data_IF_675391301827
#
_entry.id   IF_675391301827
#
_cell.length_a   1.000
_cell.length_b   1.000
_cell.length_c   1.000
_cell.angle_alpha   90.00
_cell.angle_beta   90.00
_cell.angle_gamma   90.00
#
_symmetry.space_group_name_H-M   'P 1'
#
loop_
_entity.id
_entity.type
_entity.pdbx_description
1 polymer ?
#
# COMPACT_ATOMS: atom_id res chain seq x y z
N UNK A 1 -20.67 -2.88 3.33
CA UNK A 1 -19.26 -2.82 3.05
C UNK A 1 -18.76 -1.32 3.18
N UNK A 2 -17.79 -1.35 4.10
CA UNK A 2 -17.06 0.14 4.55
C UNK A 2 -16.10 0.42 3.22
N UNK A 3 -15.68 0.01 2.86
CA UNK A 3 -14.76 0.17 1.51
C UNK A 3 -15.53 0.38 0.04
N UNK A 4 -16.85 1.30 0.30
CA UNK A 4 -17.48 2.04 -1.40
C UNK A 4 -16.16 2.63 -1.78
N UNK A 5 -16.56 3.36 -2.82
CA UNK A 5 -15.92 4.25 -3.23
C UNK A 5 -16.62 5.61 -2.78
N UNK A 6 -17.71 5.85 -2.31
CA UNK A 6 -18.22 7.18 -1.56
C UNK A 6 -17.52 7.43 -0.66
N UNK A 7 -17.33 5.96 0.45
CA UNK A 7 -16.68 6.45 1.74
C UNK A 7 -15.23 6.47 1.70
N UNK A 8 -14.57 5.77 0.54
CA UNK A 8 -13.12 5.80 0.42
C UNK A 8 -12.51 7.65 -0.35
N UNK A 9 -13.56 8.05 -0.86
CA UNK A 9 -13.84 9.31 -1.12
C UNK A 9 -12.29 10.76 -0.45
N UNK A 10 -12.82 10.83 0.76
CA UNK A 10 -12.07 11.59 1.72
C UNK A 10 -10.71 11.10 2.02
N UNK A 11 -10.35 9.66 1.59
CA UNK A 11 -8.91 9.26 2.29
C UNK A 11 -8.45 8.59 0.70
N UNK A 12 -8.74 8.77 -0.39
CA UNK A 12 -7.97 8.37 -1.86
C UNK A 12 -6.85 9.09 -2.01
N UNK A 13 -5.88 10.29 -1.57
CA UNK A 13 -5.36 10.55 -1.44
C UNK A 13 -4.36 10.23 -0.44
N UNK A 14 -4.74 9.02 0.67
CA UNK A 14 -3.63 8.26 1.56
C UNK A 14 -3.26 7.68 1.37
N UNK A 15 -4.42 7.03 0.41
CA UNK A 15 -4.25 5.28 0.43
C UNK A 15 -3.50 4.98 -1.59
N UNK A 16 -2.67 3.92 -1.00
CA UNK A 16 -2.02 3.44 -2.15
C UNK A 16 -2.49 2.04 -2.46
N UNK A 17 -2.68 1.40 -3.51
CA UNK A 17 -3.91 0.22 -3.81
C UNK A 17 -3.16 -0.60 -4.63
N UNK A 18 -2.64 -1.72 -4.13
CA UNK A 18 -1.79 -2.82 -4.47
C UNK A 18 -2.68 -3.76 -5.17
N UNK A 19 -2.53 -4.68 -6.27
CA UNK A 19 -2.70 -5.52 -6.89
C UNK A 19 -1.90 -6.85 -6.91
N UNK A 20 -2.02 -7.99 -6.13
CA UNK A 20 -0.82 -9.09 -6.20
C UNK A 20 -0.91 -10.19 -8.29
N UNK A 21 0.24 -9.42 -9.05
CA UNK A 21 0.94 -10.21 -10.00
C UNK A 21 0.96 -11.75 -9.85
N UNK A 22 0.37 -12.91 -10.15
CA UNK A 22 0.74 -14.28 -9.78
C UNK A 22 2.23 -14.59 -10.79
N UNK A 23 2.34 -14.27 -11.75
CA UNK A 23 3.13 -14.31 -12.94
C UNK A 23 4.47 -13.47 -12.16
N UNK A 24 4.98 -12.55 -11.70
CA UNK A 24 5.79 -12.27 -11.19
C UNK A 24 5.83 -12.24 -9.77
N UNK A 25 5.13 -13.34 -8.85
CA UNK A 25 5.18 -13.54 -7.69
C UNK A 25 5.22 -11.63 -6.75
N UNK A 26 5.08 -10.66 -6.92
CA UNK A 26 4.99 -9.32 -6.70
C UNK A 26 3.61 -8.62 -6.44
N UNK A 27 3.29 -7.15 -6.29
CA UNK A 27 2.21 -6.70 -5.85
C UNK A 27 2.43 -5.15 -7.07
N UNK A 28 2.03 -4.73 -7.81
CA UNK A 28 1.80 -3.71 -8.68
C UNK A 28 0.83 -2.95 -8.40
N UNK A 29 1.70 -1.26 -7.86
CA UNK A 29 0.73 -0.34 -7.95
C UNK A 29 -0.13 -0.09 -8.60
N UNK A 30 -1.56 0.17 -8.59
CA UNK A 30 -2.54 0.61 -9.19
C UNK A 30 -3.44 1.78 -9.19
N UNK A 31 -3.38 2.01 -8.20
CA UNK A 31 -3.32 3.77 -7.89
C UNK A 31 -2.38 3.56 -6.74
N UNK A 32 -1.62 5.11 -6.32
CA UNK A 32 -1.04 5.46 -5.29
C UNK A 32 -1.62 7.08 -5.01
N UNK A 33 -1.83 7.36 -3.90
CA UNK A 33 -2.52 8.06 -3.41
C UNK A 33 -1.28 9.86 -3.43
N UNK A 34 -2.25 10.58 -4.02
CA UNK A 34 -1.22 11.93 -3.93
C UNK A 34 -0.83 12.37 -2.61
N UNK A 35 -0.65 12.00 -1.71
CA UNK A 35 -0.42 12.47 -0.23
C UNK A 35 1.09 11.73 0.14
N UNK A 36 0.86 10.53 -0.23
CA UNK A 36 1.76 9.42 -0.12
C UNK A 36 2.93 9.95 -0.86
N UNK A 37 2.86 10.36 -2.29
CA UNK A 37 3.69 10.68 -3.47
C UNK A 37 4.33 12.26 -2.83
N UNK A 38 3.88 12.93 -2.19
CA UNK A 38 4.07 14.38 -1.79
C UNK A 38 5.01 13.67 -0.37
N UNK A 39 4.72 12.63 0.60
CA UNK A 39 5.27 12.28 1.36
C UNK A 39 6.54 11.01 1.45
N UNK A 40 7.30 10.97 -0.20
CA UNK A 40 7.71 10.21 -0.27
C UNK A 40 8.76 10.89 -1.56
N UNK A 41 8.20 11.79 -1.69
CA UNK A 41 8.93 12.59 -3.46
C UNK A 41 9.07 11.88 -4.59
N UNK A 42 8.07 10.67 -4.69
CA UNK A 42 8.44 10.32 -5.73
C UNK A 42 7.00 9.34 -6.12
N UNK A 43 6.59 9.09 -7.18
CA UNK A 43 5.24 8.51 -8.36
C UNK A 43 5.73 6.83 -8.66
N UNK A 44 5.23 6.18 -7.91
CA UNK A 44 5.32 4.88 -8.22
C UNK A 44 4.27 4.03 -9.19
N UNK A 45 3.23 4.91 -9.44
CA UNK A 45 2.14 4.21 -9.95
C UNK A 45 2.71 2.75 -10.85
N UNK A 46 1.76 1.79 -11.34
CA UNK A 46 2.30 0.79 -11.98
C UNK A 46 3.68 -0.02 -11.76
N UNK A 47 4.37 0.82 -10.68
CA UNK A 47 6.21 -0.02 -9.75
C UNK A 47 5.33 -1.16 -9.26
N UNK A 48 6.32 -2.16 -9.28
CA UNK A 48 6.41 -3.59 -8.19
C UNK A 48 6.40 -2.81 -6.61
N UNK A 49 6.31 -3.49 -5.89
CA UNK A 49 6.57 -3.75 -4.54
C UNK A 49 7.78 -4.23 -4.20
N UNK A 50 8.58 -4.71 -4.87
CA UNK A 50 10.01 -4.96 -5.14
C UNK A 50 11.08 -3.74 -5.67
N UNK A 51 10.58 -3.14 -6.70
CA UNK A 51 10.91 -1.66 -7.11
C UNK A 51 10.85 -0.92 -6.05
N UNK A 52 10.08 -0.46 -5.08
CA UNK A 52 10.09 0.04 -3.93
C UNK A 52 11.53 -0.24 -2.59
N UNK A 53 11.12 -1.77 -2.45
CA UNK A 53 11.98 -1.79 -1.66
C UNK A 53 13.27 -2.11 -2.14
N UNK A 54 13.56 -2.10 -3.29
CA UNK A 54 15.27 -1.77 -3.64
C UNK A 54 15.16 -0.17 -3.65
N UNK A 55 14.58 0.73 -3.54
CA UNK A 55 14.49 2.15 -3.27
C UNK A 55 14.67 2.30 -1.97
N UNK A 56 14.17 1.96 -0.99
CA UNK A 56 13.37 2.53 0.25
C UNK A 56 13.78 1.35 1.61
N UNK A 57 14.24 -0.06 0.97
CA UNK A 57 14.26 -1.25 1.85
C UNK A 57 13.60 -1.01 2.88
N UNK A 58 12.52 -1.34 2.52
CA UNK A 58 10.85 -1.14 3.60
C UNK A 58 10.38 -2.22 3.42
N UNK A 59 11.15 -3.50 3.26
CA UNK A 59 10.21 -5.02 3.30
C UNK A 59 8.73 -5.15 2.94
N UNK A 60 8.58 -3.88 1.90
CA UNK A 60 7.39 -3.88 1.46
C UNK A 60 6.23 -5.55 0.87
N UNK A 61 7.39 -5.75 0.15
CA UNK A 61 7.14 -6.92 -0.64
C UNK A 61 6.74 -8.25 -0.09
N UNK A 62 7.53 -8.73 1.25
CA UNK A 62 7.38 -9.44 2.22
C UNK A 62 5.75 -9.11 3.22
N UNK A 63 5.70 -7.70 3.66
CA UNK A 63 4.94 -7.15 4.59
C UNK A 63 3.56 -7.82 4.05
N UNK A 64 3.41 -7.41 2.58
CA UNK A 64 1.88 -7.26 1.68
C UNK A 64 1.78 -9.06 1.35
N UNK A 65 3.11 -10.06 1.32
CA UNK A 65 2.69 -11.45 1.35
C UNK A 65 2.41 -11.92 2.53
N UNK A 66 2.46 -11.40 3.76
CA UNK A 66 1.71 -12.05 5.31
C UNK A 66 0.44 -11.48 5.15
N UNK A 67 0.14 -9.95 5.01
CA UNK A 67 -1.23 -9.95 4.58
C UNK A 67 -2.05 -11.08 3.73
N UNK A 68 -1.97 -10.91 2.50
CA UNK A 68 -2.19 -11.87 1.31
C UNK A 68 -2.58 -13.53 1.65
N UNK A 69 -1.48 -14.24 3.05
CA UNK A 69 -1.39 -15.15 3.29
C UNK A 69 -2.03 -15.29 4.08
N UNK A 70 -2.49 -14.09 5.09
CA UNK A 70 -3.15 -14.58 6.39
C UNK A 70 -4.28 -13.44 6.84
N UNK A 71 -5.11 -13.18 5.47
CA UNK A 71 -6.10 -12.07 5.45
C UNK A 71 -6.08 -11.09 6.60
N UNK A 72 -5.19 -10.90 7.24
CA UNK A 72 -4.93 -10.04 8.22
C UNK A 72 -4.34 -8.19 7.92
N UNK A 73 -4.69 -7.01 9.05
CA UNK A 73 -3.84 -6.28 8.69
C UNK A 73 -2.97 -6.18 9.14
N UNK A 74 -1.40 -5.59 8.78
CA UNK A 74 -0.16 -5.26 9.39
C UNK A 74 -0.19 -3.88 9.34
N UNK A 75 0.60 -3.82 10.62
CA UNK A 75 0.79 -2.75 11.11
C UNK A 75 2.57 -2.57 11.39
N UNK A 76 3.09 -1.22 10.78
CA UNK A 76 4.52 -1.17 10.68
C UNK A 76 4.78 -0.14 11.35
N UNK A 77 6.10 0.29 11.97
CA UNK A 77 6.81 1.31 12.40
C UNK A 77 8.02 1.54 11.34
N UNK A 78 7.80 3.01 10.09
CA UNK A 78 8.57 2.96 9.34
C UNK A 78 9.75 4.17 10.44
N UNK A 79 10.99 4.35 9.16
CA UNK A 79 11.81 5.58 9.40
C UNK A 79 11.42 6.33 7.57
N UNK A 80 10.81 7.31 7.64
CA UNK A 80 10.74 8.22 6.16
C UNK A 80 11.94 8.94 6.41
N UNK A 81 12.55 9.33 5.44
CA UNK A 81 13.57 10.19 4.80
C UNK A 81 13.20 11.16 3.82
N UNK A 82 13.19 12.08 4.00
CA UNK A 82 12.76 13.15 3.17
C UNK A 82 14.44 14.11 3.10
N UNK A 83 14.09 15.58 3.77
CA UNK A 83 14.80 16.50 4.57
C UNK A 83 15.48 16.28 5.73
N UNK A 84 14.90 15.20 6.32
CA UNK A 84 15.40 14.98 7.95
C UNK A 84 14.50 13.49 8.31
N UNK A 85 15.06 12.73 9.18
CA UNK A 85 14.08 11.52 9.50
C UNK A 85 12.75 11.69 9.95
N UNK A 86 11.80 11.22 9.63
CA UNK A 86 10.21 11.18 9.89
C UNK A 86 10.20 9.72 10.50
N UNK A 87 9.37 9.62 12.01
CA UNK A 87 8.97 8.71 12.40
C UNK A 87 7.29 8.54 11.34
N UNK A 88 6.84 7.26 10.79
CA UNK A 88 5.69 6.90 10.35
C UNK A 88 5.28 5.60 10.85
N UNK A 89 3.90 5.42 10.54
CA UNK A 89 3.00 3.99 10.76
C UNK A 89 2.46 3.82 9.59
N UNK A 90 3.13 2.61 9.28
CA UNK A 90 2.68 2.04 7.64
C UNK A 90 1.50 1.23 7.78
N UNK A 91 0.45 1.59 7.34
CA UNK A 91 -1.18 0.60 7.70
C UNK A 91 -1.02 -0.08 6.16
N UNK A 92 -1.37 -2.04 6.42
CA UNK A 92 -1.30 -2.96 5.34
C UNK A 92 -2.75 -3.09 5.36
N UNK A 93 -4.15 -3.25 4.27
CA UNK A 93 -5.07 -3.86 4.57
C UNK A 93 -5.51 -4.48 3.69
N UNK A 94 -6.14 -5.43 3.83
CA UNK A 94 -6.51 -6.30 2.65
C UNK A 94 -7.80 -6.66 2.45
N UNK A 95 -8.32 -5.98 1.56
CA UNK A 95 -9.45 -5.63 0.80
C UNK A 95 -9.73 -6.81 -0.34
N UNK A 96 -10.90 -7.14 -0.31
CA UNK A 96 -11.66 -7.97 -1.38
C UNK A 96 -12.39 -7.14 -2.25
N UNK A 97 -11.58 -7.06 -3.22
CA UNK A 97 -12.34 -6.69 -4.54
C UNK A 97 -13.17 -7.63 -5.16
N UNK A 98 -14.45 -7.66 -4.94
CA UNK A 98 -14.77 -8.64 -5.90
C UNK A 98 -15.61 -8.23 -6.88
N UNK A 99 -15.25 -8.85 -8.34
CA UNK A 99 -15.33 -8.44 -9.24
C UNK A 99 -16.65 -9.56 -10.30
N UNK A 100 -17.68 -8.78 -10.93
CA UNK A 100 -18.63 -9.41 -11.37
C UNK A 100 -18.01 -10.29 -13.16
N UNK A 101 -18.17 -12.09 -12.87
CA UNK A 101 -17.73 -12.72 -13.83
C UNK A 101 -16.44 -13.16 -13.97
N UNK A 102 -16.16 -12.87 -12.70
CA UNK A 102 -14.66 -13.09 -12.16
C UNK A 102 -14.31 -13.32 -10.85
N UNK A 103 -13.27 -14.39 -10.57
CA UNK A 103 -12.07 -14.35 -9.42
C UNK A 103 -12.33 -13.39 -8.49
N UNK A 104 -12.72 -12.99 -7.54
CA UNK A 104 -12.20 -12.03 -6.30
C UNK A 104 -11.23 -11.91 -6.25
N UNK A 105 -10.40 -10.65 -6.49
CA UNK A 105 -9.26 -9.98 -5.90
C UNK A 105 -9.03 -9.93 -4.53
N UNK A 106 -7.92 -10.28 -3.97
CA UNK A 106 -7.14 -9.39 -2.97
C UNK A 106 -6.64 -8.27 -3.29
N UNK A 107 -7.25 -7.20 -2.81
CA UNK A 107 -6.44 -5.68 -2.76
C UNK A 107 -5.65 -5.75 -1.72
N UNK A 108 -4.55 -4.80 -1.49
CA UNK A 108 -3.66 -4.70 -0.81
C UNK A 108 -3.73 -3.10 -0.15
N UNK A 109 -4.35 -2.07 0.72
CA UNK A 109 -4.92 -0.89 0.58
C UNK A 109 -3.43 -0.20 1.89
N UNK A 110 -2.37 0.80 1.63
CA UNK A 110 -1.20 1.35 2.19
C UNK A 110 -1.40 2.35 2.32
N UNK A 111 -1.74 2.83 3.81
CA UNK A 111 -1.73 4.12 4.12
C UNK A 111 -0.52 4.16 5.22
N UNK A 112 -0.01 5.64 4.96
CA UNK A 112 1.42 6.08 5.73
C UNK A 112 0.46 6.99 6.56
N UNK A 113 0.90 7.24 7.93
CA UNK A 113 0.56 8.16 8.82
C UNK A 113 2.26 8.37 9.40
N UNK A 114 2.19 10.26 9.53
CA UNK A 114 3.67 10.65 9.82
C UNK A 114 3.00 10.68 11.75
N UNK A 115 4.47 10.10 12.21
CA UNK A 115 4.07 10.36 13.63
C UNK A 115 5.43 11.56 13.93
N UNK A 116 4.80 12.22 14.91
CA UNK A 116 5.60 13.29 15.70
C UNK A 116 5.87 12.26 16.93
N UNK A 117 7.37 12.56 16.78
CA UNK A 117 8.23 11.70 18.20
C UNK A 117 7.75 12.48 19.34
#
# INVERSE_FOLDING_TARGET
SDFQPDNLIPWIDDISIYEYVPEKDDFQIRLEGENIIALTGENWRGAFAREVDCRFSSGLHAAMTAVRTTLRPQIHHLRIFQREWQSGIRLLLPVLLQKPDKEDIIQIFLAIFPVDD
#
